data_IF_293426871523
#
_entry.id   IF_293426871523
#
_cell.length_a   1.000
_cell.length_b   1.000
_cell.length_c   1.000
_cell.angle_alpha   90.00
_cell.angle_beta   90.00
_cell.angle_gamma   90.00
#
_symmetry.space_group_name_H-M   'P 1'
#
loop_
_entity.id
_entity.type
_entity.pdbx_description
1 polymer ?
#
# COMPACT_ATOMS: atom_id res chain seq x y z
N UNK A 1 -20.59 -3.62 -19.62
CA UNK A 1 -21.14 -2.51 -18.92
C UNK A 1 -21.90 -1.93 -17.94
N UNK A 2 -21.02 -1.77 -16.62
CA UNK A 2 -21.50 -2.01 -15.21
C UNK A 2 -22.04 -0.60 -15.30
N UNK A 3 -23.25 -0.27 -15.45
CA UNK A 3 -23.54 1.07 -15.11
C UNK A 3 -24.04 1.02 -14.20
N UNK A 4 -23.32 1.87 -13.17
CA UNK A 4 -23.56 2.43 -11.46
C UNK A 4 -24.91 3.52 -12.19
N UNK A 5 -26.07 2.83 -11.78
CA UNK A 5 -27.50 3.45 -11.74
C UNK A 5 -27.65 4.31 -10.56
N UNK A 6 -26.69 5.25 -10.28
CA UNK A 6 -26.79 6.52 -9.11
C UNK A 6 -27.42 8.00 -9.89
N UNK A 7 -28.20 8.33 -9.55
CA UNK A 7 -28.36 9.36 -10.08
C UNK A 7 -27.47 10.61 -10.61
N UNK A 8 -28.30 11.23 -11.74
CA UNK A 8 -27.09 11.97 -12.50
C UNK A 8 -26.04 12.52 -12.16
N UNK A 9 -26.42 13.22 -10.73
CA UNK A 9 -25.58 13.70 -9.76
C UNK A 9 -25.56 13.69 -8.87
N UNK A 10 -24.98 12.51 -8.37
CA UNK A 10 -24.58 11.86 -7.04
C UNK A 10 -23.75 12.58 -6.22
N UNK A 11 -24.05 12.87 -5.00
CA UNK A 11 -23.85 13.84 -3.85
C UNK A 11 -22.38 12.81 -3.72
N UNK A 12 -20.81 13.46 -3.15
CA UNK A 12 -20.12 12.65 -2.36
C UNK A 12 -20.25 11.83 -1.67
N UNK A 13 -21.55 11.81 -0.96
CA UNK A 13 -21.92 11.32 0.53
C UNK A 13 -22.36 9.78 -0.51
N UNK A 14 -23.28 10.11 -1.22
CA UNK A 14 -23.83 8.67 -2.14
C UNK A 14 -22.46 8.45 -2.94
N UNK A 15 -21.15 8.57 -3.38
CA UNK A 15 -20.35 8.06 -3.87
C UNK A 15 -19.54 7.16 -2.74
N UNK A 16 -19.72 7.38 -1.43
CA UNK A 16 -18.95 6.72 -0.54
C UNK A 16 -19.74 5.61 -0.03
N UNK A 17 -20.83 5.87 -0.33
CA UNK A 17 -22.16 4.79 0.34
C UNK A 17 -21.97 3.35 -0.68
N UNK A 18 -21.59 3.44 -1.91
CA UNK A 18 -22.07 2.75 -2.44
C UNK A 18 -20.96 0.98 -2.52
N UNK A 19 -22.03 -0.05 -2.88
CA UNK A 19 -20.78 -1.19 -2.89
C UNK A 19 -20.14 -1.20 -4.02
N UNK A 20 -18.76 -0.67 -4.17
CA UNK A 20 -17.70 -1.58 -5.04
C UNK A 20 -17.48 -2.17 -5.56
N UNK A 21 -17.42 -3.20 -4.36
CA UNK A 21 -16.85 -4.97 -4.42
C UNK A 21 -17.48 -5.18 -5.69
N UNK A 22 -18.83 -5.50 -5.88
CA UNK A 22 -20.06 -6.03 -6.63
C UNK A 22 -19.98 -5.24 -7.85
N UNK A 23 -20.05 -4.16 -7.48
CA UNK A 23 -19.59 -3.27 -9.50
C UNK A 23 -18.23 -3.80 -10.32
N UNK A 24 -17.26 -3.45 -9.00
CA UNK A 24 -15.86 -3.99 -9.70
C UNK A 24 -16.02 -5.57 -10.18
N UNK A 25 -16.59 -6.53 -9.52
CA UNK A 25 -16.66 -7.59 -10.18
C UNK A 25 -17.76 -8.28 -11.25
N UNK A 26 -18.14 -7.80 -11.05
CA UNK A 26 -19.27 -7.89 -12.24
C UNK A 26 -18.60 -7.41 -13.54
N UNK A 27 -18.13 -6.03 -13.38
CA UNK A 27 -17.38 -5.56 -14.76
C UNK A 27 -16.16 -6.48 -14.97
N UNK A 28 -15.33 -7.18 -14.42
CA UNK A 28 -13.97 -7.62 -14.38
C UNK A 28 -15.13 -9.55 -15.07
N UNK A 29 -15.74 -9.62 -14.40
CA UNK A 29 -16.95 -11.15 -15.05
C UNK A 29 -17.23 -10.81 -16.43
N UNK A 30 -17.67 -9.07 -16.57
CA UNK A 30 -18.34 -9.49 -18.14
C UNK A 30 -17.23 -9.24 -18.90
N UNK A 31 -15.97 -8.63 -18.65
CA UNK A 31 -14.83 -8.61 -19.68
C UNK A 31 -13.89 -9.55 -20.13
N UNK A 32 -13.97 -10.68 -18.66
CA UNK A 32 -13.16 -11.77 -19.34
C UNK A 32 -14.14 -12.59 -19.72
N UNK A 33 -15.66 -12.75 -19.36
CA UNK A 33 -16.69 -14.09 -19.89
C UNK A 33 -16.51 -15.18 -18.98
N UNK A 34 -16.13 -14.65 -17.89
CA UNK A 34 -15.78 -15.96 -16.77
C UNK A 34 -16.50 -16.61 -16.32
N UNK A 35 -17.40 -17.80 -15.99
CA UNK A 35 -18.35 -18.52 -15.98
C UNK A 35 -18.45 -19.58 -14.89
N UNK A 36 -17.82 -19.75 -13.71
CA UNK A 36 -17.25 -20.24 -12.97
C UNK A 36 -17.37 -19.82 -11.37
N UNK A 37 -17.80 -20.18 -10.49
CA UNK A 37 -16.85 -19.70 -9.04
C UNK A 37 -15.52 -20.06 -8.52
N UNK A 38 -15.00 -21.14 -9.25
CA UNK A 38 -13.20 -21.07 -9.08
C UNK A 38 -12.65 -20.30 -9.89
N UNK A 39 -13.15 -19.89 -11.06
CA UNK A 39 -12.64 -19.52 -12.02
C UNK A 39 -12.76 -17.40 -11.84
N UNK A 40 -13.99 -17.28 -11.35
CA UNK A 40 -14.36 -15.96 -10.82
C UNK A 40 -13.42 -15.37 -9.58
N UNK A 41 -13.32 -16.45 -8.38
CA UNK A 41 -11.80 -16.19 -7.35
C UNK A 41 -10.68 -16.39 -7.70
N UNK A 42 -10.28 -17.06 -8.64
CA UNK A 42 -8.57 -16.68 -9.71
C UNK A 42 -8.92 -15.72 -10.29
N UNK A 43 -9.88 -15.21 -10.55
CA UNK A 43 -10.12 -13.89 -11.65
C UNK A 43 -9.76 -12.56 -10.99
N UNK A 44 -10.51 -12.61 -9.25
CA UNK A 44 -10.41 -11.45 -8.70
C UNK A 44 -8.95 -11.86 -7.60
N UNK A 45 -8.52 -12.72 -7.40
CA UNK A 45 -7.32 -12.46 -7.02
C UNK A 45 -5.65 -12.55 -7.78
N UNK A 46 -6.10 -11.86 -9.10
CA UNK A 46 -5.17 -11.98 -9.81
C UNK A 46 -4.99 -9.86 -9.65
N UNK A 47 -6.01 -9.76 -8.69
CA UNK A 47 -6.27 -7.79 -8.38
C UNK A 47 -5.61 -7.83 -7.09
N UNK A 48 -5.25 -6.75 -6.21
CA UNK A 48 -5.03 -6.14 -5.27
C UNK A 48 -6.45 -6.36 -4.01
N UNK A 49 -6.47 -6.98 -2.96
CA UNK A 49 -7.54 -7.22 -2.22
C UNK A 49 -8.23 -5.64 -2.36
N UNK A 50 -7.61 -4.77 -2.03
CA UNK A 50 -8.15 -3.19 -2.39
C UNK A 50 -8.23 -2.24 -3.58
N UNK A 51 -8.52 -3.24 -4.36
CA UNK A 51 -9.76 -2.77 -5.52
C UNK A 51 -10.81 -1.98 -5.70
N UNK A 52 -11.56 -1.71 -4.56
CA UNK A 52 -12.98 -1.28 -4.48
C UNK A 52 -12.34 -0.06 -4.68
N UNK A 53 -11.19 0.42 -3.28
CA UNK A 53 -11.05 1.90 -2.49
C UNK A 53 -10.44 2.32 -4.34
N UNK A 54 -9.57 1.45 -5.01
CA UNK A 54 -9.21 2.16 -6.34
C UNK A 54 -10.29 2.76 -7.23
N UNK A 55 -11.29 1.79 -7.41
CA UNK A 55 -12.53 2.17 -8.25
C UNK A 55 -13.01 3.42 -7.26
N UNK A 56 -13.33 3.20 -6.19
CA UNK A 56 -14.31 4.23 -5.38
C UNK A 56 -12.92 5.97 -5.66
N UNK A 57 -12.10 6.12 -5.56
CA UNK A 57 -11.23 6.83 -5.38
C UNK A 57 -11.28 7.36 -6.88
N UNK A 58 -10.65 6.46 -7.85
CA UNK A 58 -11.14 6.91 -8.77
C UNK A 58 -12.28 7.74 -9.47
N UNK A 59 -13.46 7.33 -9.18
CA UNK A 59 -15.00 7.54 -9.20
C UNK A 59 -15.22 9.09 -8.57
N UNK A 60 -14.80 8.97 -7.48
CA UNK A 60 -14.69 10.56 -6.48
C UNK A 60 -13.93 11.78 -7.27
N UNK A 61 -12.60 11.21 -7.83
CA UNK A 61 -11.79 11.88 -8.16
C UNK A 61 -12.38 12.32 -9.75
N UNK A 62 -13.14 11.72 -10.55
CA UNK A 62 -13.87 12.06 -11.63
C UNK A 62 -15.12 11.74 -11.99
N UNK A 63 -16.18 12.20 -11.24
CA UNK A 63 -17.16 12.01 -11.09
C UNK A 63 -17.72 12.25 -12.69
N UNK A 64 -17.14 12.78 -13.39
CA UNK A 64 -17.67 12.86 -15.06
C UNK A 64 -17.99 10.99 -15.81
N UNK A 65 -17.26 10.47 -15.03
CA UNK A 65 -16.94 9.16 -15.79
C UNK A 65 -18.14 8.29 -14.97
N UNK A 66 -18.80 8.33 -14.30
CA UNK A 66 -20.00 7.98 -13.34
C UNK A 66 -20.82 7.67 -14.92
N UNK A 67 -21.74 6.47 -14.80
CA UNK A 67 -22.30 5.97 -15.88
C UNK A 67 -21.66 5.94 -17.44
N UNK A 68 -20.34 6.38 -17.39
CA UNK A 68 -19.68 6.33 -18.89
C UNK A 68 -19.17 5.03 -19.10
N UNK A 69 -18.47 4.51 -19.97
CA UNK A 69 -17.62 3.50 -20.18
C UNK A 69 -16.10 3.52 -20.03
N UNK A 70 -15.63 3.51 -19.06
CA UNK A 70 -13.94 3.97 -19.22
C UNK A 70 -13.07 2.68 -18.39
N UNK A 71 -11.84 2.80 -19.29
CA UNK A 71 -10.81 2.02 -18.33
C UNK A 71 -9.66 2.22 -17.54
N UNK A 72 -10.17 1.15 -16.46
CA UNK A 72 -9.10 1.82 -15.33
C UNK A 72 -8.82 0.93 -15.27
N UNK A 73 -6.95 1.48 -14.77
CA UNK A 73 -5.98 0.34 -14.19
C UNK A 73 -6.15 0.31 -12.69
N UNK A 74 -5.91 -1.22 -12.56
CA UNK A 74 -6.26 -1.22 -11.43
C UNK A 74 -4.58 -2.77 -10.49
N UNK A 75 -4.51 -2.15 -9.56
CA UNK A 75 -3.03 -2.82 -8.54
C UNK A 75 -2.88 -4.31 -9.06
N UNK A 76 -2.10 -4.67 -9.41
CA UNK A 76 -1.67 -6.53 -9.42
C UNK A 76 -1.98 -7.21 -8.17
N UNK A 77 -1.97 -7.80 -7.51
CA UNK A 77 -1.61 -8.92 -6.66
C UNK A 77 -0.48 -8.70 -6.28
N UNK A 78 0.13 -9.25 -4.72
CA UNK A 78 1.43 -9.51 -5.18
C UNK A 78 1.63 -11.15 -5.54
N UNK A 79 0.92 -11.72 -6.11
CA UNK A 79 1.19 -12.87 -6.22
C UNK A 79 1.49 -13.06 -7.88
N UNK A 80 0.97 -11.57 -8.64
CA UNK A 80 1.30 -11.56 -9.82
C UNK A 80 2.03 -10.74 -10.06
N UNK A 81 2.76 -10.00 -8.83
CA UNK A 81 4.06 -8.89 -9.20
C UNK A 81 4.80 -10.17 -8.81
N UNK A 82 5.27 -11.29 -8.07
CA UNK A 82 6.13 -11.96 -8.16
C UNK A 82 6.07 -12.95 -9.63
N UNK A 83 5.08 -13.45 -9.69
CA UNK A 83 4.82 -14.14 -11.44
C UNK A 83 5.62 -13.25 -12.49
N UNK A 84 5.17 -11.86 -12.42
CA UNK A 84 6.01 -10.63 -13.06
C UNK A 84 7.20 -10.88 -13.04
N UNK A 85 7.93 -10.79 -11.87
CA UNK A 85 9.20 -10.87 -11.44
C UNK A 85 9.96 -12.18 -12.06
N UNK A 86 9.24 -12.88 -12.21
CA UNK A 86 9.94 -14.63 -12.18
C UNK A 86 10.45 -15.06 -11.10
N UNK A 87 9.59 -14.46 -10.20
CA UNK A 87 10.21 -15.64 -8.74
C UNK A 87 9.09 -16.77 -8.54
N UNK A 88 8.19 -16.79 -9.14
CA UNK A 88 7.21 -18.21 -9.16
C UNK A 88 7.88 -19.50 -10.55
N UNK A 89 8.04 -20.66 -10.22
CA UNK A 89 8.37 -21.29 -11.10
C UNK A 89 7.03 -21.88 -11.87
N UNK A 90 7.31 -21.90 -12.83
CA UNK A 90 6.02 -21.89 -13.49
C UNK A 90 5.79 -23.43 -14.20
N UNK A 91 7.01 -24.63 -14.01
CA UNK A 91 7.07 -26.12 -14.34
C UNK A 91 6.68 -26.78 -12.98
N UNK A 92 6.41 -25.95 -12.07
CA UNK A 92 5.68 -27.10 -11.39
C UNK A 92 4.18 -27.60 -11.48
N UNK A 93 3.76 -28.40 -10.74
CA UNK A 93 2.53 -29.10 -11.09
C UNK A 93 1.73 -27.64 -10.01
N UNK A 94 0.94 -27.52 -10.37
CA UNK A 94 -0.55 -27.07 -9.86
C UNK A 94 -0.80 -27.37 -8.18
N UNK A 95 -0.77 -28.23 -7.77
CA UNK A 95 -0.76 -28.31 -6.37
C UNK A 95 0.56 -27.98 -5.30
N UNK A 96 1.62 -27.58 -6.48
CA UNK A 96 2.68 -26.76 -5.89
C UNK A 96 3.21 -25.84 -6.12
N UNK A 97 2.16 -24.86 -6.67
CA UNK A 97 2.22 -23.28 -6.80
C UNK A 97 1.45 -22.97 -5.89
N UNK A 98 1.78 -21.53 -5.89
CA UNK A 98 0.50 -20.98 -4.96
C UNK A 98 -0.43 -20.04 -6.29
N UNK A 99 -0.49 -19.78 -7.26
CA UNK A 99 -1.01 -19.82 -8.58
C UNK A 99 -1.73 -20.84 -9.24
N UNK A 100 -2.81 -20.95 -9.79
CA UNK A 100 -3.50 -21.79 -10.24
C UNK A 100 -3.37 -21.67 -11.88
N UNK A 101 -3.47 -22.51 -12.86
CA UNK A 101 -3.51 -22.87 -14.33
C UNK A 101 -4.37 -21.70 -14.79
N UNK A 102 -5.09 -21.49 -14.44
CA UNK A 102 -6.06 -20.44 -14.62
C UNK A 102 -5.66 -19.02 -14.50
N UNK A 103 -4.92 -18.44 -13.63
CA UNK A 103 -4.57 -17.56 -13.43
C UNK A 103 -3.32 -17.25 -14.32
N UNK A 104 -2.41 -18.46 -14.29
CA UNK A 104 -1.28 -18.19 -15.24
C UNK A 104 -1.66 -17.97 -16.93
N UNK A 105 -2.91 -18.50 -17.05
CA UNK A 105 -3.25 -18.53 -18.28
C UNK A 105 -3.80 -16.95 -18.69
N UNK A 106 -4.68 -16.30 -17.73
CA UNK A 106 -5.04 -15.11 -17.53
C UNK A 106 -3.60 -14.09 -17.47
N UNK A 107 -2.78 -14.53 -16.67
CA UNK A 107 -1.07 -13.37 -16.58
C UNK A 107 -1.20 -13.21 -18.23
N UNK A 108 -1.02 -14.68 -19.00
CA UNK A 108 -0.13 -14.74 -20.03
C UNK A 108 -0.98 -14.06 -21.13
N UNK A 109 -2.10 -14.06 -21.26
CA UNK A 109 -3.14 -13.42 -21.79
C UNK A 109 -3.30 -12.19 -21.89
N UNK A 110 -3.04 -11.48 -20.60
CA UNK A 110 -3.18 -9.57 -20.34
C UNK A 110 -1.67 -9.24 -20.56
N UNK A 111 -0.57 -10.12 -20.57
CA UNK A 111 0.98 -9.93 -21.29
C UNK A 111 0.84 -9.91 -22.68
N UNK A 112 0.39 -10.65 -23.24
CA UNK A 112 -0.23 -10.36 -24.80
C UNK A 112 -0.62 -8.94 -25.14
N UNK A 113 -1.96 -8.71 -24.40
CA UNK A 113 -2.48 -7.80 -25.24
C UNK A 113 -2.19 -6.14 -24.56
N UNK A 114 -0.81 -6.70 -23.58
CA UNK A 114 -0.22 -5.47 -23.47
C UNK A 114 -0.52 -4.44 -22.40
N UNK A 115 -1.82 -5.33 -21.71
CA UNK A 115 -2.67 -4.57 -20.15
C UNK A 115 -1.79 -4.63 -19.07
N UNK A 116 -0.60 -4.51 -18.98
CA UNK A 116 0.44 -5.26 -17.70
C UNK A 116 1.46 -3.94 -17.54
N UNK A 117 1.21 -2.92 -17.07
CA UNK A 117 2.15 -1.92 -16.82
C UNK A 117 3.10 -1.71 -15.48
N UNK A 118 4.08 -1.23 -16.20
CA UNK A 118 4.89 -1.09 -14.48
C UNK A 118 4.93 0.16 -14.18
N UNK A 119 4.49 0.44 -12.57
CA UNK A 119 4.48 2.03 -11.94
C UNK A 119 5.32 1.78 -11.20
N UNK A 120 6.08 2.83 -10.62
CA UNK A 120 6.50 3.14 -9.26
C UNK A 120 5.56 3.16 -8.42
N UNK A 121 6.19 2.50 -7.30
CA UNK A 121 5.16 2.28 -6.27
C UNK A 121 4.98 3.36 -4.76
N UNK A 122 4.49 4.67 -5.31
CA UNK A 122 4.59 5.82 -4.53
C UNK A 122 3.81 5.18 -3.20
N UNK A 123 3.13 4.30 -3.23
CA UNK A 123 2.31 3.83 -1.67
C UNK A 123 3.18 3.81 -0.82
N UNK A 124 4.65 3.51 -1.46
CA UNK A 124 5.59 3.06 -0.22
C UNK A 124 6.04 4.01 0.84
N UNK A 125 6.19 5.41 0.30
CA UNK A 125 6.33 6.47 0.88
C UNK A 125 4.79 7.54 1.40
N UNK A 126 3.45 7.40 0.99
CA UNK A 126 2.61 8.14 1.37
C UNK A 126 1.78 6.97 2.35
N UNK A 127 1.51 5.96 2.01
CA UNK A 127 0.87 4.68 3.20
C UNK A 127 1.82 4.37 4.27
N UNK A 128 0.84 4.09 5.14
CA UNK A 128 1.05 3.05 6.36
C UNK A 128 1.44 1.51 5.93
N UNK A 129 1.64 1.32 7.05
CA UNK A 129 1.47 -0.43 7.45
C UNK A 129 0.51 -1.37 6.94
N UNK A 130 0.68 -1.94 5.84
CA UNK A 130 -0.66 -2.67 5.03
C UNK A 130 -0.63 -4.29 5.17
N UNK A 131 -2.01 -5.02 5.30
CA UNK A 131 -1.64 -6.59 5.28
C UNK A 131 -1.31 -7.06 4.12
N UNK A 132 -1.33 -6.12 2.62
CA UNK A 132 -1.32 -6.45 1.62
C UNK A 132 0.24 -5.92 1.12
N UNK A 133 1.01 -6.72 0.99
CA UNK A 133 2.81 -5.95 0.84
C UNK A 133 2.90 -5.12 -0.55
N UNK A 134 1.93 -5.30 -1.59
CA UNK A 134 1.96 -4.48 -2.85
C UNK A 134 1.58 -2.78 -2.35
N UNK A 135 0.64 -3.10 -1.32
CA UNK A 135 0.24 -1.62 -0.50
C UNK A 135 0.99 -1.15 0.53
N UNK A 136 1.73 -2.22 1.28
CA UNK A 136 2.56 -1.67 2.35
C UNK A 136 3.09 -0.70 2.20
N UNK A 137 3.07 0.44 3.04
CA UNK A 137 4.34 1.89 3.05
C UNK A 137 5.02 2.30 4.41
N UNK A 138 6.21 2.61 4.42
CA UNK A 138 6.81 3.05 5.42
C UNK A 138 6.91 4.63 5.42
N UNK A 139 5.53 5.39 4.94
CA UNK A 139 5.33 7.01 5.59
C UNK A 139 5.46 7.15 6.88
N UNK A 140 4.89 6.34 7.46
CA UNK A 140 4.28 6.84 8.80
C UNK A 140 5.50 6.29 9.75
N UNK A 141 5.97 5.21 9.43
CA UNK A 141 7.40 4.97 10.39
C UNK A 141 8.28 6.07 10.12
N UNK A 142 8.72 6.92 8.90
CA UNK A 142 9.52 7.50 8.53
C UNK A 142 9.22 8.80 9.25
N UNK A 143 8.13 9.55 9.15
CA UNK A 143 8.01 10.45 9.80
C UNK A 143 7.75 10.43 11.38
N UNK A 144 7.46 9.21 12.07
CA UNK A 144 7.06 8.92 13.06
C UNK A 144 8.95 8.66 13.95
N UNK A 145 9.68 8.35 12.88
CA UNK A 145 11.16 8.51 13.50
C UNK A 145 11.71 9.97 13.35
N UNK A 146 11.28 10.30 12.65
CA UNK A 146 12.19 11.98 12.45
C UNK A 146 11.57 12.42 13.63
N UNK A 147 10.04 12.67 13.83
CA UNK A 147 10.03 13.41 15.05
C UNK A 147 10.75 12.83 16.45
N UNK A 148 10.57 11.46 16.32
CA UNK A 148 10.91 10.67 18.07
C UNK A 148 12.71 11.44 17.50
N UNK A 149 12.97 11.66 16.96
CA UNK A 149 15.07 12.06 16.49
C UNK A 149 14.90 13.26 17.07
N UNK A 150 14.31 14.36 16.57
CA UNK A 150 14.11 15.65 16.86
C UNK A 150 13.39 15.73 18.19
N UNK A 151 12.52 15.13 19.14
CA UNK A 151 12.34 15.45 20.14
C UNK A 151 13.27 15.01 20.90
N UNK A 152 14.46 13.58 21.05
CA UNK A 152 14.99 13.55 21.28
C UNK A 152 16.15 13.95 22.08
N UNK A 153 16.61 14.33 20.72
CA UNK A 153 17.72 15.36 20.61
C UNK A 153 17.03 17.12 21.42
N UNK A 154 16.37 17.39 21.15
CA UNK A 154 15.86 18.81 21.95
C UNK A 154 15.76 18.61 23.37
N UNK A 155 15.16 17.38 23.78
CA UNK A 155 15.57 17.28 25.23
C UNK A 155 16.44 17.08 25.62
N UNK A 156 17.88 15.89 25.11
CA UNK A 156 18.68 15.18 25.60
C UNK A 156 20.16 16.20 25.66
N UNK A 157 19.76 17.01 24.67
CA UNK A 157 21.05 18.18 24.11
C UNK A 157 20.92 18.95 25.49
N UNK A 158 20.16 20.02 26.07
CA UNK A 158 20.20 20.77 27.21
C UNK A 158 20.88 19.95 28.44
N UNK A 159 20.40 18.63 28.88
CA UNK A 159 20.13 18.22 29.66
C UNK A 159 21.96 17.50 29.65
N UNK A 160 21.81 17.19 28.80
CA UNK A 160 23.90 16.62 28.62
C UNK A 160 24.66 18.00 29.09
N UNK A 161 24.07 19.17 28.38
CA UNK A 161 25.22 20.11 28.79
C UNK A 161 25.14 21.02 30.14
N UNK A 162 23.49 20.70 30.43
CA UNK A 162 23.73 21.13 32.14
C UNK A 162 24.01 20.55 32.90
N UNK A 163 24.35 18.96 32.89
CA UNK A 163 24.55 18.13 33.15
C UNK A 163 26.52 18.10 33.31
N UNK A 164 27.45 18.64 32.00
CA UNK A 164 28.84 18.47 31.86
C UNK A 164 29.35 19.31 32.41
N UNK A 165 28.54 20.95 32.82
CA UNK A 165 28.81 21.96 33.60
C UNK A 165 28.76 21.52 35.10
N UNK A 166 27.85 21.21 35.64
CA UNK A 166 27.84 20.92 36.64
C UNK A 166 28.67 19.71 37.26
N UNK A 167 29.25 18.68 36.55
CA UNK A 167 30.13 18.03 36.75
C UNK A 167 31.65 18.57 37.03
N UNK A 168 31.48 19.48 36.03
CA UNK A 168 33.27 20.02 35.86
C UNK A 168 33.08 20.93 37.04
N UNK A 169 32.35 21.90 37.55
CA UNK A 169 31.89 22.91 38.20
C UNK A 169 32.55 21.99 39.16
N UNK A 170 31.76 20.85 39.87
CA UNK A 170 31.92 20.08 41.07
C UNK A 170 33.34 19.38 40.89
N UNK A 171 34.18 18.96 40.20
CA UNK A 171 35.21 18.54 39.96
C UNK A 171 36.87 19.47 40.32
N UNK A 172 36.40 20.70 39.83
CA UNK A 172 36.85 21.81 40.66
C UNK A 172 36.94 22.16 42.14
N UNK A 173 36.01 22.24 42.93
CA UNK A 173 35.66 22.39 44.23
C UNK A 173 36.57 21.19 44.99
N UNK A 174 36.35 20.10 44.39
CA UNK A 174 36.54 18.47 45.13
C UNK A 174 38.92 18.57 45.21
N UNK A 175 39.22 19.54 43.92
CA UNK A 175 40.63 19.46 43.93
C UNK A 175 41.25 20.55 44.65
N UNK A 176 40.42 21.85 44.93
CA UNK A 176 41.32 22.94 45.57
C UNK A 176 40.81 22.73 47.23
N UNK A 177 40.94 21.15 48.13
CA UNK A 177 40.35 20.68 49.43
C UNK A 177 42.12 21.25 49.50
N UNK A 178 42.45 21.91 50.78
CA UNK A 178 43.95 22.80 51.36
C UNK A 178 44.46 21.37 51.82
N UNK A 179 45.24 20.78 51.60
CA UNK A 179 46.31 19.61 52.56
C UNK A 179 46.39 20.40 53.70
N UNK A 180 46.26 20.78 54.73
CA UNK A 180 46.47 20.85 55.84
C UNK A 180 47.66 19.99 56.56
N UNK A 181 48.75 20.31 56.16
CA UNK A 181 50.27 20.07 56.58
C UNK A 181 50.17 20.91 58.09
N UNK A 182 50.20 19.57 58.79
CA UNK A 182 50.69 19.72 60.56
C UNK A 182 52.09 18.97 60.46
#
# INVERSE_FOLDING_TARGET
ETALYLDPNPSKDDLENVEYYDLAIESLLKVYQVNGLKEEKALINLFSPDYEYEVRDFLIKNPEFINKKTILKLTASDDMDQLHKGNYPRHLPEDRRRINDFQLMMYDKLVEQNKIDKIFNNYLFQKGDSRNPELAGIGGALVGSFFTIIITLLLSFPIAIFASIYLEAVSYTHLTLPTTTS
#
